data_IF_961454185954
#
_entry.id   IF_961454185954
#
_cell.length_a   1.000
_cell.length_b   1.000
_cell.length_c   1.000
_cell.angle_alpha   90.00
_cell.angle_beta   90.00
_cell.angle_gamma   90.00
#
_symmetry.space_group_name_H-M   'P 1'
#
loop_
_entity.id
_entity.type
_entity.pdbx_description
1 polymer ?
#
# COMPACT_ATOMS: atom_id res chain seq x y z
N UNK A 1 -0.91 45.89 7.00
CA UNK A 1 -0.70 44.33 6.23
C UNK A 1 -1.47 43.16 6.80
N UNK A 2 -2.36 42.68 5.57
CA UNK A 2 -2.35 41.18 5.86
C UNK A 2 -1.16 40.70 5.82
N UNK A 3 -1.26 39.01 6.91
CA UNK A 3 -0.52 38.08 6.66
C UNK A 3 -0.05 37.40 5.26
N UNK A 4 1.05 37.45 5.49
CA UNK A 4 1.67 36.69 4.04
C UNK A 4 1.48 34.99 4.40
N UNK A 5 0.65 34.67 3.25
CA UNK A 5 0.99 32.98 3.38
C UNK A 5 2.15 32.29 3.63
N UNK A 6 2.31 31.64 3.93
CA UNK A 6 3.43 30.26 4.01
C UNK A 6 3.97 30.36 2.69
N UNK A 7 5.34 29.88 2.15
CA UNK A 7 5.73 30.19 0.28
C UNK A 7 5.62 28.75 0.16
N UNK A 8 5.66 27.39 0.77
CA UNK A 8 5.65 26.23 0.02
C UNK A 8 4.08 25.65 1.07
N UNK A 9 3.30 25.22 0.58
CA UNK A 9 2.47 24.33 0.66
C UNK A 9 2.59 22.93 0.85
N UNK A 10 3.57 22.68 2.03
CA UNK A 10 3.75 21.40 2.23
C UNK A 10 2.99 20.80 3.55
N UNK A 11 2.68 19.53 3.38
CA UNK A 11 1.72 18.71 4.22
C UNK A 11 3.26 17.59 5.03
N UNK A 12 3.17 17.12 6.38
CA UNK A 12 4.04 17.09 7.05
C UNK A 12 3.23 15.75 7.84
N UNK A 13 3.49 14.57 8.09
CA UNK A 13 2.95 13.47 8.85
C UNK A 13 3.79 12.64 9.22
N UNK A 14 3.43 12.16 10.46
CA UNK A 14 4.24 11.08 11.41
C UNK A 14 3.80 10.05 11.33
N UNK A 15 4.35 8.87 11.76
CA UNK A 15 4.00 7.60 12.68
C UNK A 15 4.84 6.71 13.28
N UNK A 16 4.31 6.26 14.35
CA UNK A 16 5.18 5.19 15.27
C UNK A 16 4.31 4.28 15.43
N UNK A 17 5.12 2.18 15.12
CA UNK A 17 4.31 1.83 15.32
C UNK A 17 5.43 0.97 16.30
N UNK A 18 4.26 0.10 17.47
CA UNK A 18 4.54 -1.22 18.36
C UNK A 18 5.18 -2.43 17.25
N UNK A 19 6.09 -2.75 17.06
CA UNK A 19 6.33 -3.84 16.14
C UNK A 19 5.85 -5.19 16.94
N UNK A 20 5.92 -5.29 18.24
CA UNK A 20 5.12 -6.82 19.02
C UNK A 20 4.06 -6.70 18.49
N UNK A 21 2.79 -5.50 18.45
CA UNK A 21 1.69 -5.40 18.43
C UNK A 21 0.98 -6.34 17.30
N UNK A 22 1.86 -5.68 16.15
CA UNK A 22 2.30 -6.33 14.60
C UNK A 22 2.41 -8.02 14.68
N UNK A 23 3.66 -8.25 15.57
CA UNK A 23 3.70 -9.83 15.84
C UNK A 23 2.69 -10.40 16.40
N UNK A 24 2.02 -9.91 17.35
CA UNK A 24 0.66 -10.59 18.21
C UNK A 24 -0.32 -10.52 17.30
N UNK A 25 -0.76 -9.72 16.62
CA UNK A 25 -1.71 -9.77 15.88
C UNK A 25 -1.52 -10.96 14.42
N UNK A 26 -0.50 -10.67 14.10
CA UNK A 26 -0.21 -12.35 12.81
C UNK A 26 -0.30 -13.50 13.46
N UNK A 27 0.06 -13.72 14.69
CA UNK A 27 0.40 -15.24 15.79
C UNK A 27 -1.07 -15.18 16.32
N UNK A 28 -2.13 -14.06 16.54
CA UNK A 28 -3.29 -14.35 17.57
C UNK A 28 -3.98 -15.99 17.48
N UNK A 29 -3.52 -16.11 16.48
CA UNK A 29 -4.73 -17.45 16.35
C UNK A 29 -3.65 -19.00 16.04
N UNK A 30 -2.42 -18.59 16.67
CA UNK A 30 -1.60 -19.91 16.14
C UNK A 30 -1.43 -20.14 15.02
N UNK A 31 -0.18 -20.76 15.19
CA UNK A 31 1.17 -20.57 13.99
C UNK A 31 0.48 -21.33 12.87
N UNK A 32 -0.35 -21.98 13.08
CA UNK A 32 -1.34 -22.73 11.82
C UNK A 32 -1.83 -22.01 10.91
N UNK A 33 -2.89 -20.77 11.60
CA UNK A 33 -3.48 -20.11 11.13
C UNK A 33 -2.81 -18.62 10.73
N UNK A 34 -1.58 -18.23 10.89
CA UNK A 34 -0.74 -17.07 11.06
C UNK A 34 -0.27 -16.88 9.36
N UNK A 35 -0.01 -18.20 8.57
CA UNK A 35 0.00 -17.43 6.90
C UNK A 35 -1.40 -17.04 6.46
N UNK A 36 -2.57 -17.63 6.76
CA UNK A 36 -4.08 -16.76 6.27
C UNK A 36 -4.33 -15.47 7.08
N UNK A 37 -4.06 -15.19 8.62
CA UNK A 37 -4.04 -13.89 8.77
C UNK A 37 -2.86 -12.75 8.64
N UNK A 38 -2.02 -12.92 8.23
CA UNK A 38 -0.76 -12.64 7.13
C UNK A 38 -1.25 -11.94 6.06
N UNK A 39 -1.96 -12.83 5.06
CA UNK A 39 -2.26 -12.93 3.50
C UNK A 39 -3.59 -12.03 3.87
N UNK A 40 -4.48 -11.93 4.91
CA UNK A 40 -5.32 -10.93 5.34
C UNK A 40 -4.99 -9.66 5.39
N UNK A 41 -3.96 -9.68 6.84
CA UNK A 41 -3.48 -8.41 7.31
C UNK A 41 -2.71 -7.84 5.77
N UNK A 42 -1.93 -8.28 4.72
CA UNK A 42 -1.50 -7.70 3.47
C UNK A 42 -2.63 -7.22 2.60
N UNK A 43 -3.56 -8.07 2.70
CA UNK A 43 -4.33 -7.75 1.42
C UNK A 43 -5.25 -6.32 2.40
N UNK A 44 -5.28 -5.80 3.18
CA UNK A 44 -5.78 -4.89 4.01
C UNK A 44 -5.35 -3.28 3.30
N UNK A 45 -3.97 -3.59 3.52
CA UNK A 45 -2.91 -2.55 3.46
C UNK A 45 -2.11 -2.06 2.31
N UNK A 46 -1.36 -4.01 1.58
CA UNK A 46 -0.50 -3.00 0.90
C UNK A 46 -1.14 -3.34 -0.36
N UNK A 47 -0.60 -3.16 -1.50
CA UNK A 47 -0.85 -3.20 -3.16
C UNK A 47 -0.43 -4.47 -3.51
N UNK A 48 -0.99 -4.80 -4.79
CA UNK A 48 -0.31 -5.81 -5.03
C UNK A 48 1.64 -5.88 -5.83
N UNK A 49 1.33 -4.70 -6.10
CA UNK A 49 2.85 -4.65 -6.38
C UNK A 49 3.88 -4.71 -5.18
N UNK A 50 3.29 -4.06 -4.14
CA UNK A 50 4.00 -4.03 -2.41
C UNK A 50 4.14 -5.44 -2.28
N UNK A 51 3.01 -6.33 -2.19
CA UNK A 51 2.83 -7.88 -1.91
C UNK A 51 3.82 -8.65 -2.66
N UNK A 52 3.87 -8.45 -4.07
CA UNK A 52 4.97 -9.06 -4.76
C UNK A 52 6.46 -8.93 -4.59
N UNK A 53 6.62 -7.59 -4.59
CA UNK A 53 8.34 -6.97 -4.05
C UNK A 53 8.47 -8.34 -2.65
N UNK A 54 7.38 -7.98 -1.25
CA UNK A 54 7.73 -8.37 -0.54
C UNK A 54 7.52 -9.90 -0.27
N UNK A 55 6.85 -10.43 -1.64
CA UNK A 55 7.19 -12.41 -1.55
C UNK A 55 8.33 -12.73 -1.69
N UNK A 56 8.93 -11.77 -2.87
CA UNK A 56 9.93 -12.13 -3.72
C UNK A 56 11.20 -11.75 -2.68
N UNK A 57 11.01 -10.64 -2.00
CA UNK A 57 12.09 -10.71 -0.62
C UNK A 57 12.16 -11.51 0.29
N UNK A 58 11.56 -11.92 0.94
CA UNK A 58 10.78 -12.69 1.93
C UNK A 58 10.95 -14.40 1.76
N UNK A 59 9.90 -14.59 0.42
CA UNK A 59 9.86 -15.81 0.00
C UNK A 59 10.12 -15.93 -1.52
N UNK A 60 11.33 -15.71 -2.20
CA UNK A 60 12.08 -16.43 -2.57
C UNK A 60 11.81 -17.89 -3.42
N UNK A 61 11.52 -18.17 -4.70
CA UNK A 61 11.61 -19.03 -5.38
C UNK A 61 12.61 -20.15 -5.28
N UNK A 62 12.55 -20.80 -4.32
CA UNK A 62 14.07 -21.96 -4.25
C UNK A 62 13.03 -23.14 -4.36
N UNK A 63 12.64 -23.59 -5.13
CA UNK A 63 11.91 -25.22 -5.54
C UNK A 63 11.15 -25.89 -4.62
N UNK A 64 9.78 -25.79 -4.75
CA UNK A 64 8.37 -26.28 -4.05
C UNK A 64 7.61 -25.57 -3.39
N UNK A 65 6.28 -25.74 -4.26
CA UNK A 65 5.01 -25.15 -3.34
C UNK A 65 4.88 -23.84 -2.42
N UNK A 66 4.76 -22.72 -2.91
CA UNK A 66 4.81 -21.66 -2.34
C UNK A 66 3.85 -21.55 -1.00
N UNK A 67 3.18 -22.69 -0.84
CA UNK A 67 2.22 -22.79 0.26
C UNK A 67 3.04 -23.31 1.99
N UNK A 68 4.00 -24.60 1.29
CA UNK A 68 4.25 -24.87 2.43
C UNK A 68 5.90 -24.01 3.14
N UNK A 69 6.50 -22.98 2.24
CA UNK A 69 7.30 -22.04 2.56
C UNK A 69 6.77 -21.10 3.26
N UNK A 70 5.31 -20.76 3.27
CA UNK A 70 4.59 -19.76 3.83
C UNK A 70 4.25 -20.47 5.49
N UNK A 71 4.27 -21.69 5.72
CA UNK A 71 4.10 -22.30 7.02
C UNK A 71 5.45 -22.90 7.53
N UNK A 72 6.36 -22.70 6.98
CA UNK A 72 7.87 -22.97 7.46
C UNK A 72 8.50 -21.69 7.79
N UNK A 73 8.43 -20.25 7.45
CA UNK A 73 9.39 -19.70 8.02
C UNK A 73 8.80 -18.91 9.00
N UNK A 74 7.58 -18.96 9.61
CA UNK A 74 6.34 -18.98 11.08
C UNK A 74 7.09 -19.69 12.03
N UNK A 75 8.37 -20.84 12.03
CA UNK A 75 8.97 -21.38 13.55
C UNK A 75 10.47 -20.48 13.29
N UNK A 76 10.55 -20.13 12.52
CA UNK A 76 12.07 -19.02 12.75
C UNK A 76 11.68 -17.65 12.86
N UNK A 77 11.77 -17.84 14.23
CA UNK A 77 11.56 -16.56 15.09
C UNK A 77 12.62 -15.44 14.51
N UNK A 78 13.59 -15.52 13.67
CA UNK A 78 14.66 -14.26 13.24
C UNK A 78 14.09 -14.36 11.89
N UNK A 79 13.23 -14.97 10.81
CA UNK A 79 12.39 -14.54 9.86
C UNK A 79 11.49 -13.80 10.40
N UNK A 80 10.87 -14.28 11.24
CA UNK A 80 9.34 -13.62 11.56
C UNK A 80 9.81 -12.09 12.33
N UNK A 81 10.60 -11.60 13.19
CA UNK A 81 10.92 -10.34 13.61
C UNK A 81 11.43 -9.36 11.99
N UNK A 82 12.09 -10.24 10.96
CA UNK A 82 12.08 -9.05 10.39
C UNK A 82 11.14 -9.02 9.27
N UNK A 83 10.01 -9.60 8.73
CA UNK A 83 8.74 -9.64 8.64
C UNK A 83 7.79 -8.51 9.10
N UNK A 84 7.68 -8.98 10.44
CA UNK A 84 6.99 -7.71 10.96
C UNK A 84 7.61 -6.52 11.05
N UNK A 85 8.84 -6.65 11.66
CA UNK A 85 9.39 -5.15 11.08
C UNK A 85 9.21 -4.36 9.92
N UNK A 86 9.15 -4.85 9.03
CA UNK A 86 9.23 -4.88 7.41
C UNK A 86 7.48 -4.18 7.71
N UNK A 87 6.81 -5.03 7.73
CA UNK A 87 4.92 -4.24 7.49
C UNK A 87 4.78 -3.51 8.37
N UNK A 88 5.39 -3.56 9.67
CA UNK A 88 5.47 -2.37 10.52
C UNK A 88 5.86 -1.36 10.36
N UNK A 89 6.79 -1.24 9.41
CA UNK A 89 7.60 0.32 8.96
C UNK A 89 6.45 0.28 7.84
N UNK A 90 6.27 -0.46 6.55
CA UNK A 90 5.17 -0.37 5.71
C UNK A 90 4.00 0.81 5.99
N UNK A 91 3.20 -0.31 7.11
CA UNK A 91 2.25 0.85 7.71
C UNK A 91 2.44 1.90 8.74
N UNK A 92 3.33 2.19 9.13
CA UNK A 92 3.91 3.75 9.65
C UNK A 92 4.18 4.57 8.69
N UNK A 93 4.96 4.19 7.71
CA UNK A 93 5.35 5.13 6.31
C UNK A 93 3.89 5.45 5.50
N UNK A 94 2.85 4.69 5.41
CA UNK A 94 1.30 4.80 4.81
C UNK A 94 0.81 5.67 5.64
N UNK A 95 0.33 5.46 6.90
CA UNK A 95 0.14 6.32 8.11
C UNK A 95 0.47 8.00 8.05
N UNK A 96 1.91 8.11 7.85
CA UNK A 96 2.49 9.30 7.82
C UNK A 96 1.91 9.72 6.43
N UNK A 97 2.29 8.94 5.52
CA UNK A 97 1.72 9.69 4.05
C UNK A 97 0.08 10.67 4.19
N UNK A 98 -0.96 9.47 4.93
CA UNK A 98 -1.83 9.76 4.91
C UNK A 98 -1.95 10.97 5.88
N UNK A 99 -1.62 11.25 6.57
CA UNK A 99 -1.51 12.22 7.37
C UNK A 99 -0.69 13.39 7.00
N UNK A 100 0.07 13.59 6.12
CA UNK A 100 0.90 14.12 5.18
C UNK A 100 -0.30 14.76 4.07
N UNK A 101 -0.77 13.98 3.38
CA UNK A 101 -1.88 14.47 2.21
C UNK A 101 -3.36 15.18 2.80
N UNK A 102 -3.67 16.07 2.16
CA UNK A 102 -5.23 17.01 2.68
C UNK A 102 -6.48 15.55 2.25
N UNK A 103 -6.22 15.16 1.30
CA UNK A 103 -7.12 14.01 0.50
C UNK A 103 -6.99 13.38 1.15
N UNK A 104 -9.19 12.72 1.33
CA UNK A 104 -8.89 11.57 1.94
C UNK A 104 -8.42 10.32 0.79
N UNK A 105 -7.50 9.64 1.61
CA UNK A 105 -6.61 8.60 0.50
C UNK A 105 -7.10 7.41 2.05
N UNK A 106 -6.93 6.21 1.12
CA UNK A 106 -6.66 5.41 1.96
C UNK A 106 -5.35 4.34 1.54
N UNK A 107 -5.24 3.12 2.11
CA UNK A 107 -3.65 2.91 2.26
C UNK A 107 -3.62 1.93 0.87
N UNK A 108 -4.69 1.81 -0.23
CA UNK A 108 -4.45 1.05 -1.68
C UNK A 108 -4.32 2.42 -2.57
N UNK A 109 -4.55 3.69 -2.02
CA UNK A 109 -3.96 5.00 -2.65
C UNK A 109 -2.32 5.09 -2.78
N UNK A 110 -1.77 4.45 -2.16
CA UNK A 110 -0.61 4.73 -1.58
C UNK A 110 0.74 3.47 -2.16
N UNK A 111 1.53 3.98 -2.87
CA UNK A 111 2.67 2.33 -3.06
C UNK A 111 4.16 3.46 -2.21
N UNK A 112 4.94 2.48 -1.62
CA UNK A 112 5.87 2.51 -1.00
C UNK A 112 6.72 1.65 -1.63
N UNK A 113 7.14 2.81 -2.82
CA UNK A 113 8.74 1.99 -3.95
C UNK A 113 9.91 2.17 -2.93
N UNK A 114 11.11 0.88 -3.00
CA UNK A 114 12.18 1.23 -3.38
C UNK A 114 12.62 2.41 -3.85
N UNK A 115 13.65 3.24 -4.11
CA UNK A 115 14.64 4.31 -5.05
C UNK A 115 15.49 2.76 -5.50
N UNK A 116 15.78 3.21 -6.99
CA UNK A 116 16.72 2.16 -7.43
C UNK A 116 18.10 2.22 -6.61
N UNK A 117 18.99 1.10 -6.28
CA UNK A 117 20.01 1.70 -5.48
C UNK A 117 21.10 2.25 -6.88
N UNK A 118 21.36 3.85 -6.63
CA UNK A 118 22.46 4.47 -7.28
C UNK A 118 24.09 3.62 -6.92
N UNK A 119 25.02 4.06 -7.58
CA UNK A 119 25.81 2.75 -7.36
C UNK A 119 26.89 3.41 -6.45
N UNK A 120 26.27 3.60 -4.86
CA UNK A 120 26.82 3.56 -3.71
C UNK A 120 26.58 2.63 -2.91
N UNK A 121 26.17 1.21 -3.10
CA UNK A 121 25.43 0.42 -2.42
C UNK A 121 24.27 0.22 -0.99
N UNK A 122 23.77 1.93 -0.83
CA UNK A 122 23.01 2.04 0.59
C UNK A 122 21.89 1.38 0.22
N UNK A 123 21.23 1.06 0.47
CA UNK A 123 19.92 0.33 0.41
C UNK A 123 19.00 1.21 0.25
N UNK A 124 18.12 1.20 -0.72
CA UNK A 124 17.65 2.47 -1.59
C UNK A 124 17.05 2.68 -0.88
N UNK A 125 17.09 4.18 -0.67
CA UNK A 125 16.00 4.79 0.43
C UNK A 125 14.50 4.69 -0.48
N UNK A 126 13.61 4.82 0.37
CA UNK A 126 12.11 4.89 -0.28
C UNK A 126 11.37 5.95 -0.38
N UNK A 127 10.53 6.13 -1.28
CA UNK A 127 9.13 7.06 -1.78
C UNK A 127 8.47 6.52 -1.66
N UNK A 128 7.39 7.11 -1.22
CA UNK A 128 6.12 7.05 -1.50
C UNK A 128 5.01 7.34 -2.94
N UNK A 129 4.60 6.71 -3.16
CA UNK A 129 3.67 7.19 -4.67
C UNK A 129 1.82 7.37 -4.24
N UNK A 130 1.23 8.58 -4.35
CA UNK A 130 0.10 8.60 -3.79
C UNK A 130 -0.79 8.55 -5.56
N UNK A 131 -1.31 7.52 -5.82
CA UNK A 131 -1.98 6.95 -6.88
C UNK A 131 -3.13 8.10 -7.07
N UNK A 132 -3.23 8.34 -8.56
CA UNK A 132 -4.57 9.18 -8.64
C UNK A 132 -6.30 8.19 -8.93
N UNK A 133 -5.55 6.87 -8.82
CA UNK A 133 -6.58 6.34 -8.64
C UNK A 133 -6.08 4.82 -7.40
N UNK A 134 -6.85 4.23 -6.55
CA UNK A 134 -6.44 3.38 -5.83
C UNK A 134 -5.61 2.13 -6.38
N UNK A 135 -4.97 1.64 -6.42
CA UNK A 135 -4.79 0.77 -7.23
C UNK A 135 -5.32 -0.37 -6.81
N UNK A 136 -5.64 -1.19 -8.12
CA UNK A 136 -6.24 -2.25 -8.29
C UNK A 136 -5.79 -3.51 -7.27
N UNK A 137 -6.63 -3.74 -5.99
CA UNK A 137 -6.41 -4.61 -5.15
C UNK A 137 -7.24 -6.50 -5.76
N UNK A 138 -7.75 -5.91 -7.06
CA UNK A 138 -8.72 -6.16 -7.31
C UNK A 138 -9.87 -5.59 -6.81
N UNK A 139 -10.71 -5.14 -7.21
CA UNK A 139 -11.57 -4.38 -7.03
C UNK A 139 -12.16 -4.72 -5.80
N UNK A 140 -12.29 -4.37 -4.77
CA UNK A 140 -13.48 -3.87 -3.24
C UNK A 140 -13.97 -2.78 -3.44
N UNK A 141 -14.67 -2.69 -4.47
CA UNK A 141 -16.31 -2.24 -4.43
C UNK A 141 -17.15 -3.38 -4.11
N UNK A 142 -17.67 -3.68 -2.92
CA UNK A 142 -18.60 -4.40 -2.78
C UNK A 142 -19.64 -3.67 -3.87
N UNK A 143 -20.41 -3.95 -3.99
CA UNK A 143 -21.57 -3.70 -5.08
C UNK A 143 -22.49 -3.26 -3.85
N UNK A 144 -22.67 -2.31 -3.22
CA UNK A 144 -24.18 -2.01 -2.27
C UNK A 144 -25.42 -1.71 -3.19
N UNK A 145 -26.08 -2.63 -3.14
CA UNK A 145 -27.62 -2.61 -3.87
C UNK A 145 -28.04 -1.52 -3.83
N UNK A 146 -28.18 -0.04 -5.05
CA UNK A 146 -28.76 0.67 -5.56
C UNK A 146 -27.92 1.01 -7.32
N UNK A 147 -28.86 0.64 -7.97
CA UNK A 147 -30.19 0.82 -8.24
C UNK A 147 -31.26 0.27 -9.41
N UNK A 148 -32.41 -0.31 -8.95
CA UNK A 148 -33.54 -1.11 -9.97
C UNK A 148 -33.88 0.22 -11.21
N UNK A 149 -33.47 -0.61 -12.38
CA UNK A 149 -34.59 -0.30 -13.21
C UNK A 149 -34.36 -0.70 -14.57
N UNK A 150 -35.49 -1.84 -14.60
CA UNK A 150 -36.47 -1.91 -16.12
C UNK A 150 -35.71 -3.05 -16.98
N UNK A 151 -36.01 -4.19 -17.31
CA UNK A 151 -36.96 -4.67 -18.76
C UNK A 151 -36.42 -5.52 -19.46
N UNK A 152 -37.29 -6.59 -19.34
CA UNK A 152 -37.89 -7.57 -20.71
C UNK A 152 -36.49 -8.78 -20.73
N UNK A 153 -37.06 -10.19 -21.22
CA UNK A 153 -38.08 -11.18 -21.11
C UNK A 153 -37.36 -12.46 -21.42
N UNK A 154 -38.09 -13.75 -21.08
CA UNK A 154 -38.43 -15.01 -21.10
C UNK A 154 -37.57 -15.65 -21.75
N UNK A 155 -37.77 -16.96 -21.35
CA UNK A 155 -37.68 -18.54 -22.17
C UNK A 155 -35.77 -18.70 -22.66
N UNK A 156 -35.67 -19.69 -22.11
CA UNK A 156 -35.90 -21.44 -22.26
C UNK A 156 -34.69 -22.24 -20.91
N UNK A 157 -35.52 -23.23 -20.67
CA UNK A 157 -34.95 -24.05 -20.30
C UNK A 157 -33.95 -25.28 -21.09
N UNK A 158 -32.58 -25.24 -20.62
CA UNK A 158 -31.57 -26.60 -21.30
C UNK A 158 -30.83 -26.87 -20.33
N UNK A 159 -30.64 -28.42 -19.88
CA UNK A 159 -29.67 -28.80 -19.31
C UNK A 159 -28.23 -28.63 -19.86
N UNK A 160 -27.40 -28.22 -19.09
CA UNK A 160 -26.22 -28.07 -19.71
C UNK A 160 -24.85 -28.23 -18.40
N UNK A 161 -24.38 -29.60 -18.59
CA UNK A 161 -23.04 -29.38 -17.77
C UNK A 161 -22.79 -27.90 -17.37
N UNK A 162 -22.39 -28.05 -15.89
CA UNK A 162 -21.44 -26.92 -14.91
C UNK A 162 -20.32 -27.30 -15.25
N UNK A 163 -19.38 -26.68 -16.20
CA UNK A 163 -18.26 -25.93 -16.88
C UNK A 163 -17.99 -24.79 -15.29
N UNK A 164 -17.27 -25.53 -14.66
CA UNK A 164 -16.38 -24.22 -13.67
C UNK A 164 -15.56 -23.09 -14.56
N UNK A 165 -15.87 -22.00 -14.59
CA UNK A 165 -15.66 -21.05 -15.38
C UNK A 165 -14.21 -20.70 -14.58
N UNK A 166 -12.96 -21.40 -14.86
CA UNK A 166 -11.93 -20.72 -14.63
C UNK A 166 -11.45 -19.56 -15.51
N UNK A 167 -11.69 -18.40 -14.46
CA UNK A 167 -11.78 -17.04 -14.63
C UNK A 167 -10.29 -17.06 -15.05
N UNK A 168 -10.21 -16.63 -16.27
CA UNK A 168 -8.69 -16.52 -17.52
C UNK A 168 -7.85 -15.66 -16.18
N UNK A 169 -6.56 -16.55 -15.89
CA UNK A 169 -5.65 -16.13 -15.22
C UNK A 169 -4.73 -15.78 -15.87
N UNK A 170 -4.90 -14.33 -16.44
CA UNK A 170 -3.53 -13.63 -17.10
C UNK A 170 -2.90 -13.38 -16.19
N UNK A 171 -1.50 -13.72 -15.33
CA UNK A 171 -0.18 -13.73 -15.03
C UNK A 171 0.52 -13.02 -16.27
N UNK A 172 0.79 -11.84 -16.27
CA UNK A 172 1.99 -11.36 -16.58
C UNK A 172 2.11 -10.03 -17.28
N UNK A 173 1.20 -9.62 -17.99
CA UNK A 173 1.32 -8.67 -18.89
C UNK A 173 0.59 -7.45 -18.73
N UNK A 174 1.42 -6.52 -18.19
CA UNK A 174 1.18 -4.61 -18.58
C UNK A 174 0.11 -4.34 -17.31
N UNK A 175 0.57 -4.89 -16.14
CA UNK A 175 0.33 -3.83 -14.83
C UNK A 175 0.99 -2.36 -14.98
N UNK A 176 1.22 -1.69 -16.14
CA UNK A 176 2.22 -0.46 -15.76
C UNK A 176 1.56 0.75 -15.94
N UNK A 177 0.01 0.21 -15.73
CA UNK A 177 -0.75 1.65 -16.13
C UNK A 177 -1.33 2.14 -14.43
N UNK A 178 -0.72 2.21 -13.27
CA UNK A 178 -0.88 2.54 -12.14
C UNK A 178 0.17 3.61 -11.90
N UNK A 179 1.00 4.43 -12.57
CA UNK A 179 2.21 4.97 -12.28
C UNK A 179 1.57 6.60 -12.08
N UNK A 180 0.33 7.28 -12.35
CA UNK A 180 -0.13 8.34 -12.11
C UNK A 180 -0.47 8.59 -10.87
N UNK A 181 0.33 9.47 -10.34
CA UNK A 181 0.14 9.88 -8.86
C UNK A 181 1.42 10.87 -8.41
N UNK A 182 1.36 12.00 -7.34
CA UNK A 182 2.13 12.26 -6.71
C UNK A 182 3.01 11.96 -6.12
N UNK A 183 4.51 12.09 -6.29
CA UNK A 183 5.25 11.42 -5.20
C UNK A 183 5.72 12.34 -4.37
N UNK A 184 5.47 11.41 -3.47
CA UNK A 184 6.31 12.25 -1.55
C UNK A 184 7.32 11.37 -1.43
N UNK A 185 8.13 12.22 0.06
CA UNK A 185 9.52 11.85 -0.02
C UNK A 185 9.07 11.12 1.32
N UNK A 186 9.75 10.24 1.67
CA UNK A 186 8.84 9.25 3.01
C UNK A 186 10.50 8.43 3.87
N UNK A 187 10.98 8.78 5.19
CA UNK A 187 11.94 8.20 5.56
C UNK A 187 11.13 7.60 6.39
N UNK A 188 11.78 5.86 6.38
CA UNK A 188 11.18 4.95 7.30
C UNK A 188 12.76 4.54 8.54
N UNK A 189 12.54 4.25 9.60
CA UNK A 189 13.43 4.13 10.39
C UNK A 189 13.10 3.24 11.59
N UNK A 190 13.64 2.55 12.09
CA UNK A 190 13.39 1.48 13.21
C UNK A 190 13.75 1.71 14.25
N UNK A 191 13.61 1.55 15.63
CA UNK A 191 13.91 1.83 17.04
C UNK A 191 14.09 1.53 18.28
N UNK A 192 14.67 0.28 18.57
CA UNK A 192 14.33 -1.06 19.18
C UNK A 192 13.02 -1.51 18.71
N UNK A 193 11.70 -1.44 19.24
CA UNK A 193 10.73 -2.33 19.09
C UNK A 193 9.42 -1.39 18.31
N UNK A 194 9.87 -0.36 17.69
CA UNK A 194 8.80 0.83 17.70
C UNK A 194 9.98 0.77 16.13
N UNK A 195 8.53 0.82 15.01
CA UNK A 195 8.81 1.71 13.41
C UNK A 195 8.29 2.84 13.46
N UNK A 196 8.56 4.10 12.76
CA UNK A 196 8.56 5.18 12.65
C UNK A 196 8.85 5.89 11.10
N UNK A 197 7.85 6.60 10.60
CA UNK A 197 7.77 7.51 9.04
C UNK A 197 7.67 8.38 9.97
N UNK A 198 8.19 9.37 8.72
CA UNK A 198 7.93 10.79 8.19
C UNK A 198 7.75 10.99 7.25
N UNK A 199 6.88 11.80 6.89
CA UNK A 199 6.68 12.14 5.31
C UNK A 199 6.18 13.66 4.69
N UNK A 200 6.63 13.68 3.86
CA UNK A 200 6.65 15.16 3.13
C UNK A 200 5.43 15.61 1.97
N UNK A 201 4.54 15.49 1.94
CA UNK A 201 3.97 15.81 0.49
C UNK A 201 3.69 17.06 0.23
N UNK A 202 3.81 17.56 -1.12
CA UNK A 202 3.28 18.86 -1.72
C UNK A 202 1.69 18.76 -1.39
N UNK A 203 1.13 19.91 -1.39
CA UNK A 203 -0.54 20.34 -1.38
C UNK A 203 -0.57 21.05 -2.42
N UNK A 204 -1.43 20.90 -3.41
CA UNK A 204 -2.12 21.39 -4.13
C UNK A 204 -3.02 22.62 -4.02
N UNK A 205 -2.42 23.70 -4.84
CA UNK A 205 -3.01 25.05 -4.47
C UNK A 205 -4.66 25.20 -4.47
N UNK A 206 -4.56 25.73 -3.22
CA UNK A 206 -5.98 26.07 -3.74
C UNK A 206 -6.50 26.82 -3.86
N UNK A 207 -7.79 27.06 -4.71
CA UNK A 207 -8.23 28.30 -5.39
C UNK A 207 -8.09 29.33 -4.11
N UNK A 208 -7.86 30.63 -4.43
CA UNK A 208 -7.19 31.81 -4.26
C UNK A 208 -6.01 31.73 -3.34
N UNK A 209 -5.12 30.54 -3.51
CA UNK A 209 -3.78 30.47 -2.81
C UNK A 209 -3.16 31.35 -3.72
N UNK A 210 -2.29 32.48 -3.35
CA UNK A 210 -1.54 33.02 -4.04
C UNK A 210 -0.33 32.45 -3.65
N UNK A 211 0.41 31.33 -3.85
CA UNK A 211 1.67 30.56 -3.63
C UNK A 211 2.56 32.12 -4.07
N UNK A 212 3.56 31.61 -3.47
CA UNK A 212 4.85 32.37 -3.05
C UNK A 212 5.02 33.17 -4.37
N UNK A 213 5.06 32.95 -5.87
CA UNK A 213 5.30 33.53 -6.66
C UNK A 213 4.49 35.11 -6.60
N UNK A 214 3.22 34.97 -6.61
CA UNK A 214 2.57 36.67 -6.01
C UNK A 214 3.32 37.93 -5.46
N UNK A 215 4.01 36.93 -4.26
CA UNK A 215 4.53 38.11 -3.35
C UNK A 215 6.46 38.36 -3.72
N UNK A 216 6.81 37.97 -4.94
CA UNK A 216 8.10 38.30 -5.62
C UNK A 216 8.34 39.06 -6.44
N UNK A 217 7.01 39.34 -6.91
CA UNK A 217 6.83 39.97 -8.53
C UNK A 217 6.75 41.36 -8.47
N UNK A 218 6.42 41.97 -7.43
CA UNK A 218 6.30 43.70 -7.32
C UNK A 218 7.91 44.36 -6.83
N UNK A 219 8.25 45.43 -7.60
CA UNK A 219 9.21 45.78 -7.51
C UNK A 219 9.94 46.62 -6.57
#
# INVERSE_FOLDING_TARGET
>A
MPPRPFPFQLGIGTDIIHVPRIKSLLLKNGHDKAPHTLTRYMNQFLTYREQTAFRSRFFPAQNESGALLIAGWMRDEVVVGKVVRYLAGRWAAKEAVIKACQREIGFKDIQILSRQPGKQGVSGAVYGLVLDSPASAFAARTPTNADDAATRASSNEEAGVIKGDSGHFTPGDEQDDDLRGQVVEVSISHDGDYATAVCIAPREPVVGDVGGEAGAREP
#
